data_IF_974369542907
#
_entry.id   IF_974369542907
#
_cell.length_a   1.000
_cell.length_b   1.000
_cell.length_c   1.000
_cell.angle_alpha   90.00
_cell.angle_beta   90.00
_cell.angle_gamma   90.00
#
_symmetry.space_group_name_H-M   'P 1'
#
loop_
_entity.id
_entity.type
_entity.pdbx_description
1 polymer ?
#
# COMPACT_ATOMS: atom_id res chain seq x y z
N UNK A 1 6.30 -12.73 -5.07
CA UNK A 1 7.21 -12.30 -4.03
C UNK A 1 8.50 -11.10 -4.80
N UNK A 2 8.81 -11.59 -5.74
CA UNK A 2 10.01 -10.88 -6.25
C UNK A 2 9.34 -9.48 -6.70
N UNK A 3 8.16 -9.58 -6.99
CA UNK A 3 7.31 -8.03 -7.47
C UNK A 3 6.87 -7.26 -6.47
N UNK A 4 6.82 -7.83 -5.13
CA UNK A 4 7.03 -7.68 -3.58
C UNK A 4 8.29 -7.13 -3.28
N UNK A 5 8.73 -7.64 -3.44
CA UNK A 5 10.37 -7.05 -2.89
C UNK A 5 10.78 -5.82 -3.92
N UNK A 6 10.48 -5.84 -5.41
CA UNK A 6 11.56 -5.05 -6.24
C UNK A 6 10.34 -3.65 -6.09
N UNK A 7 9.41 -3.77 -6.27
CA UNK A 7 8.46 -2.68 -6.31
C UNK A 7 8.19 -1.65 -4.69
N UNK A 8 8.46 -2.27 -3.89
CA UNK A 8 8.66 -1.65 -2.24
C UNK A 8 10.09 -1.17 -2.66
N UNK A 9 10.90 -1.57 -2.67
CA UNK A 9 12.59 -1.21 -3.03
C UNK A 9 12.55 0.02 -3.81
N UNK A 10 11.81 -0.11 -5.17
CA UNK A 10 11.83 1.06 -6.18
C UNK A 10 11.10 2.14 -5.44
N UNK A 11 10.05 2.06 -4.33
CA UNK A 11 9.00 3.24 -3.93
C UNK A 11 9.61 3.82 -2.45
N UNK A 12 10.65 2.98 -2.31
CA UNK A 12 11.58 3.46 -0.99
C UNK A 12 12.99 4.41 -1.68
N UNK A 13 13.62 3.98 -2.47
CA UNK A 13 14.50 4.25 -3.13
C UNK A 13 14.17 5.53 -4.61
N UNK A 14 13.22 5.65 -5.39
CA UNK A 14 12.81 6.51 -6.58
C UNK A 14 11.77 7.51 -6.34
N UNK A 15 10.98 7.46 -4.91
CA UNK A 15 10.04 8.34 -4.36
C UNK A 15 10.54 8.86 -3.39
N UNK A 16 9.95 9.57 -2.65
CA UNK A 16 9.37 10.40 -1.48
C UNK A 16 8.75 9.39 -0.51
N UNK A 17 8.65 8.20 -0.84
CA UNK A 17 8.16 7.50 0.01
C UNK A 17 9.04 6.69 1.70
N UNK A 18 8.64 7.22 2.63
CA UNK A 18 9.21 6.52 4.16
C UNK A 18 8.51 5.32 4.09
N UNK A 19 7.32 4.46 4.52
CA UNK A 19 7.17 3.66 4.59
C UNK A 19 6.05 3.01 3.12
N UNK A 20 6.16 1.68 3.02
CA UNK A 20 5.01 0.96 2.23
C UNK A 20 4.53 -0.79 3.14
N UNK A 21 3.29 -0.37 3.13
CA UNK A 21 2.09 -1.64 3.25
C UNK A 21 1.37 -2.55 2.42
N UNK A 22 1.63 -3.21 1.87
CA UNK A 22 0.90 -4.59 1.21
C UNK A 22 0.06 -5.12 2.02
N UNK A 23 -1.00 -4.93 1.57
CA UNK A 23 -2.29 -5.61 2.31
C UNK A 23 -3.43 -6.84 1.27
N UNK A 24 -3.25 -8.22 1.70
CA UNK A 24 -4.06 -8.86 0.92
C UNK A 24 -4.69 -9.79 1.61
N UNK A 25 -6.00 -9.15 1.19
CA UNK A 25 -7.18 -10.68 1.90
C UNK A 25 -7.29 -10.36 3.61
N UNK A 26 -7.06 -9.26 3.97
CA UNK A 26 -6.82 -9.19 5.47
C UNK A 26 -5.57 -9.79 5.92
N UNK A 27 -4.66 -9.56 5.17
CA UNK A 27 -3.35 -9.84 5.66
C UNK A 27 -2.10 -9.19 5.01
N UNK A 28 -1.10 -8.86 6.13
CA UNK A 28 -0.25 -7.63 5.64
C UNK A 28 0.71 -9.29 5.22
N UNK A 29 1.03 -8.31 3.65
CA UNK A 29 2.16 -9.13 3.23
C UNK A 29 3.67 -8.78 3.38
N UNK A 30 3.62 -7.22 3.21
CA UNK A 30 4.50 -6.73 3.23
C UNK A 30 4.70 -5.43 4.16
N UNK A 31 5.36 -5.10 5.05
CA UNK A 31 6.05 -3.77 5.83
C UNK A 31 7.25 -3.42 5.54
N UNK A 32 7.87 -2.75 5.00
CA UNK A 32 8.87 -1.63 4.52
C UNK A 32 9.23 -0.51 5.01
N UNK A 33 10.48 -0.49 4.88
CA UNK A 33 10.52 1.52 5.32
C UNK A 33 10.51 1.97 6.92
N UNK A 34 10.23 2.56 7.15
CA UNK A 34 9.89 3.60 8.08
C UNK A 34 8.59 2.72 8.96
N UNK A 35 8.50 1.56 9.65
CA UNK A 35 7.16 1.13 9.74
C UNK A 35 7.27 0.65 10.84
N UNK A 36 5.96 0.62 11.74
CA UNK A 36 5.73 -0.46 13.14
C UNK A 36 5.68 -1.79 12.70
N UNK A 37 5.97 -2.81 13.77
CA UNK A 37 5.12 -3.83 13.50
C UNK A 37 3.97 -4.11 14.13
N UNK A 38 3.37 -3.19 14.65
CA UNK A 38 1.69 -3.28 15.22
C UNK A 38 0.87 -3.63 14.37
N UNK A 39 -0.15 -4.00 14.50
CA UNK A 39 -1.81 -4.92 13.68
C UNK A 39 -1.75 -3.64 13.07
N UNK A 40 -2.15 -3.56 11.82
CA UNK A 40 -2.86 -2.60 10.81
C UNK A 40 -4.19 -3.53 10.19
N UNK A 41 -5.07 -2.67 10.82
CA UNK A 41 -6.37 -3.06 10.58
C UNK A 41 -7.19 -2.18 9.66
N UNK A 42 -7.67 -2.34 8.47
CA UNK A 42 -7.91 -1.31 7.32
C UNK A 42 -9.05 -0.52 8.21
N UNK A 43 -8.83 0.97 7.79
CA UNK A 43 -10.19 1.83 8.52
C UNK A 43 -11.07 2.14 7.49
N UNK A 44 -11.57 3.44 7.11
CA UNK A 44 -12.61 3.55 6.64
C UNK A 44 -12.11 4.75 5.18
N UNK A 45 -11.25 4.79 5.06
CA UNK A 45 -10.02 5.35 4.44
C UNK A 45 -9.78 4.42 3.25
N UNK A 46 -9.02 3.09 3.45
CA UNK A 46 -8.62 2.13 3.06
C UNK A 46 -10.02 0.81 2.15
N UNK A 47 -10.18 0.82 3.59
CA UNK A 47 -12.10 0.34 2.71
C UNK A 47 -12.76 0.88 1.60
N UNK A 48 -12.86 2.59 1.38
CA UNK A 48 -13.21 3.17 0.70
C UNK A 48 -12.41 3.09 -0.43
N UNK A 49 -11.23 3.05 -0.62
CA UNK A 49 -10.36 2.66 -1.46
C UNK A 49 -10.44 1.40 -2.41
N UNK A 50 -10.99 0.14 -1.69
CA UNK A 50 -10.85 -0.33 -1.56
C UNK A 50 -12.39 -1.36 -2.40
N UNK A 51 -13.04 -0.40 -1.81
CA UNK A 51 -14.94 -0.70 -2.28
C UNK A 51 -14.57 0.01 -3.66
N UNK A 52 -14.84 1.35 -3.56
CA UNK A 52 -14.55 1.77 -5.31
C UNK A 52 -13.20 1.87 -5.77
N UNK A 53 -12.32 0.97 -5.82
CA UNK A 53 -11.23 0.42 -6.54
C UNK A 53 -10.49 1.63 -7.02
N UNK A 54 -10.35 2.41 -6.10
CA UNK A 54 -10.04 4.06 -6.55
C UNK A 54 -8.57 4.35 -5.53
N UNK A 55 -7.74 5.04 -6.08
CA UNK A 55 -6.64 5.80 -5.99
C UNK A 55 -6.93 6.80 -4.40
N UNK A 56 -6.74 6.67 -3.22
CA UNK A 56 -6.85 7.68 -2.22
C UNK A 56 -5.84 8.28 -1.89
N UNK A 57 -5.18 9.95 -2.31
CA UNK A 57 -4.25 10.19 -1.85
C UNK A 57 -4.77 11.73 -0.53
N UNK A 58 -4.12 11.50 0.30
CA UNK A 58 -3.76 12.25 1.58
C UNK A 58 -2.63 13.06 1.17
N UNK A 59 -3.11 13.80 0.63
CA UNK A 59 -1.85 14.91 0.44
C UNK A 59 -1.45 15.61 1.60
N UNK A 60 -2.29 15.72 2.81
CA UNK A 60 -2.00 16.51 4.11
C UNK A 60 -2.85 15.90 5.07
N UNK A 61 -2.01 14.65 5.95
CA UNK A 61 -2.96 13.94 6.44
C UNK A 61 -3.57 14.96 7.64
N UNK A 62 -2.97 15.79 8.36
CA UNK A 62 -3.56 16.86 8.73
C UNK A 62 -5.06 17.07 9.04
N UNK A 63 -5.40 17.48 7.26
CA UNK A 63 -6.58 17.60 7.17
C UNK A 63 -7.44 16.53 7.15
N UNK A 64 -7.14 15.18 7.03
CA UNK A 64 -8.40 14.25 7.83
C UNK A 64 -8.46 13.99 8.53
N UNK A 65 -9.54 13.73 9.33
CA UNK A 65 -10.25 13.18 10.21
C UNK A 65 -9.66 11.92 10.70
N UNK A 66 -10.05 10.95 9.68
CA UNK A 66 -9.42 9.55 9.67
C UNK A 66 -8.09 9.17 9.53
N UNK A 67 -7.44 10.33 9.55
CA UNK A 67 -6.02 9.90 9.27
C UNK A 67 -5.20 8.62 10.56
N UNK A 68 -5.84 8.88 11.29
CA UNK A 68 -5.42 7.74 12.65
C UNK A 68 -5.61 6.20 12.71
N UNK A 69 -6.02 5.69 11.26
CA UNK A 69 -6.04 4.55 10.86
C UNK A 69 -4.86 4.29 10.54
N UNK A 70 -3.71 4.90 9.70
CA UNK A 70 -2.71 4.45 9.35
C UNK A 70 -1.66 4.92 10.62
N UNK A 71 -1.64 5.08 11.55
CA UNK A 71 -1.00 5.14 12.75
C UNK A 71 -0.10 4.16 13.31
N UNK A 72 -0.62 3.37 13.12
CA UNK A 72 0.10 1.59 12.84
C UNK A 72 0.51 1.32 11.89
N UNK A 73 1.23 2.11 11.25
CA UNK A 73 2.19 2.30 9.81
C UNK A 73 3.28 2.65 10.80
N UNK A 74 2.96 4.08 11.09
CA UNK A 74 4.04 5.35 11.20
C UNK A 74 3.42 6.41 11.69
N UNK A 75 3.42 7.10 13.26
CA UNK A 75 2.59 7.42 13.84
C UNK A 75 2.71 9.58 12.87
N UNK A 76 1.26 10.00 12.59
CA UNK A 76 1.83 11.12 11.87
C UNK A 76 2.08 11.55 11.14
N UNK A 77 1.78 10.13 10.25
CA UNK A 77 2.49 9.77 8.42
C UNK A 77 2.12 11.73 8.12
N UNK A 78 2.36 12.63 7.22
CA UNK A 78 2.24 13.71 6.93
C UNK A 78 1.99 13.40 5.35
N UNK A 79 1.77 12.37 4.35
CA UNK A 79 0.85 12.26 3.27
C UNK A 79 1.01 10.81 3.53
N UNK A 80 -0.32 10.15 2.87
CA UNK A 80 -0.42 8.69 2.78
C UNK A 80 -1.47 8.67 1.10
N UNK A 81 -0.73 7.62 0.34
CA UNK A 81 -1.19 7.06 -0.87
C UNK A 81 -1.59 5.79 -0.31
N UNK A 82 -3.14 5.60 -1.13
CA UNK A 82 -4.01 4.13 -0.64
C UNK A 82 -4.12 3.74 -2.19
N UNK A 83 -3.54 2.76 -2.33
CA UNK A 83 -4.09 2.08 -3.92
C UNK A 83 -4.16 1.03 -4.05
N UNK A 84 -5.62 0.89 -3.95
CA UNK A 84 -6.42 -0.48 -4.22
C UNK A 84 -5.76 -1.47 -4.87
N UNK A 85 -6.02 -2.75 -4.30
CA UNK A 85 -5.42 -4.08 -5.17
C UNK A 85 -7.13 -4.96 -5.13
N UNK A 86 -7.75 -4.31 -6.46
CA UNK A 86 -8.97 -4.90 -6.77
C UNK A 86 -9.76 -4.10 -5.09
N UNK A 87 -10.76 -5.10 -4.84
CA UNK A 87 -11.33 -4.69 -3.84
C UNK A 87 -10.94 -5.70 -2.74
N UNK A 88 -9.42 -6.54 -2.61
CA UNK A 88 -9.28 -7.89 -2.08
C UNK A 88 -7.98 -6.70 -1.06
N UNK A 89 -7.36 -6.03 -1.37
CA UNK A 89 -6.05 -5.15 -0.78
C UNK A 89 -6.05 -4.30 -1.36
N UNK A 90 -4.99 -3.86 -0.76
CA UNK A 90 -4.42 -2.57 -1.28
C UNK A 90 -3.10 -2.64 -1.05
N UNK A 91 -2.00 -1.08 -1.53
CA UNK A 91 -0.51 -1.05 -1.22
C UNK A 91 -0.85 0.46 -0.63
N UNK A 92 -0.47 0.75 0.45
CA UNK A 92 -0.31 1.78 1.51
C UNK A 92 0.83 2.61 1.30
N UNK A 93 0.88 3.60 1.15
CA UNK A 93 2.64 4.64 1.01
C UNK A 93 2.34 5.27 1.74
N UNK A 94 3.32 5.66 2.58
CA UNK A 94 3.52 6.87 3.83
C UNK A 94 4.48 7.50 3.18
N UNK A 95 4.39 9.31 3.19
CA UNK A 95 5.54 9.87 2.58
C UNK A 95 6.46 11.06 3.44
N UNK A 96 7.35 11.46 3.40
CA UNK A 96 7.99 11.92 4.71
C UNK A 96 7.63 13.87 4.94
N UNK A 97 6.34 14.14 3.60
CA UNK A 97 6.33 15.63 4.23
C UNK A 97 4.86 15.77 3.04
N UNK A 98 3.88 17.07 3.60
CA UNK A 98 2.95 16.47 3.01
C UNK A 98 3.21 17.19 1.54
N UNK A 99 2.34 16.70 0.24
CA UNK A 99 2.58 16.58 -0.71
C UNK A 99 3.73 16.26 -1.45
N UNK A 100 4.50 15.69 -1.12
CA UNK A 100 5.40 14.86 -1.41
C UNK A 100 5.34 14.32 -2.57
N UNK A 101 4.54 13.49 -2.97
CA UNK A 101 4.56 12.66 -4.11
C UNK A 101 3.67 13.20 -5.10
N UNK A 102 4.23 13.16 -6.31
CA UNK A 102 4.21 13.64 -7.79
C UNK A 102 3.25 12.87 -8.32
N UNK A 103 2.46 13.37 -9.44
CA UNK A 103 1.59 12.29 -10.52
C UNK A 103 1.99 11.30 -10.62
N UNK A 104 3.40 11.20 -10.84
CA UNK A 104 4.30 10.22 -11.89
C UNK A 104 4.63 9.41 -10.74
N UNK A 105 4.59 9.55 -9.16
CA UNK A 105 4.89 9.06 -8.52
C UNK A 105 3.47 7.93 -8.31
N UNK A 106 2.01 8.51 -8.37
CA UNK A 106 0.82 7.95 -7.83
C UNK A 106 0.62 6.50 -9.21
N UNK A 107 1.00 7.43 -10.49
CA UNK A 107 1.11 6.66 -11.57
C UNK A 107 1.79 5.28 -11.63
N UNK A 108 3.04 5.66 -11.41
CA UNK A 108 3.99 4.32 -11.25
C UNK A 108 3.43 3.28 -9.85
N UNK A 109 2.83 3.94 -9.01
CA UNK A 109 2.85 3.25 -7.82
C UNK A 109 1.04 2.40 -8.36
N UNK A 110 0.32 3.01 -9.02
CA UNK A 110 -0.91 2.32 -9.79
C UNK A 110 -0.58 1.47 -10.86
N UNK A 111 0.62 1.76 -11.66
CA UNK A 111 0.92 0.37 -12.54
C UNK A 111 1.71 -0.79 -12.13
N UNK A 112 2.50 -0.35 -10.64
CA UNK A 112 3.21 -1.55 -10.35
C UNK A 112 1.73 -2.31 -9.58
N UNK A 113 0.90 -1.41 -8.80
CA UNK A 113 -0.29 -2.61 -7.89
C UNK A 113 -1.43 -3.01 -8.73
N UNK A 114 -1.34 -2.75 -10.23
CA UNK A 114 -1.90 -3.63 -11.19
C UNK A 114 -0.97 -5.36 -11.46
N UNK A 115 0.26 -4.91 -11.55
CA UNK A 115 1.12 -5.93 -11.51
C UNK A 115 0.91 -6.85 -10.51
N UNK A 116 1.04 -6.29 -9.25
CA UNK A 116 0.71 -7.02 -8.26
C UNK A 116 -0.26 -7.48 -7.91
N UNK A 117 -1.58 -7.01 -8.25
CA UNK A 117 -2.52 -7.90 -8.21
C UNK A 117 -2.65 -9.20 -8.80
N UNK A 118 -2.39 -8.59 -10.32
CA UNK A 118 -2.39 -9.67 -11.55
C UNK A 118 -1.60 -10.85 -10.37
N UNK A 119 -0.34 -10.86 -10.29
CA UNK A 119 0.30 -12.00 -9.38
C UNK A 119 -0.05 -12.36 -8.52
N UNK A 120 -0.77 -11.45 -7.78
CA UNK A 120 -1.37 -12.64 -6.39
C UNK A 120 -2.78 -13.03 -6.70
N UNK A 121 -3.03 -13.10 -7.69
CA UNK A 121 -4.26 -13.49 -8.18
C UNK A 121 -3.89 -14.76 -9.01
N UNK A 122 -3.27 -14.80 -9.87
CA UNK A 122 -2.66 -16.11 -10.35
C UNK A 122 -1.92 -17.29 -9.57
N UNK A 123 -1.19 -16.56 -8.14
CA UNK A 123 -0.54 -17.42 -7.14
C UNK A 123 -1.88 -17.96 -6.38
N UNK A 124 -2.70 -17.64 -6.44
CA UNK A 124 -3.76 -18.79 -5.54
C UNK A 124 -4.83 -19.22 -6.67
N UNK A 125 -4.85 -18.96 -7.98
CA UNK A 125 -5.77 -19.83 -8.99
C UNK A 125 -4.24 -20.94 -9.30
N UNK A 126 -3.23 -20.97 -9.59
CA UNK A 126 -1.99 -22.08 -9.48
C UNK A 126 -0.87 -21.81 -8.59
N UNK A 127 -1.90 -22.36 -7.50
CA UNK A 127 -0.78 -22.59 -6.12
C UNK A 127 0.64 -23.02 -6.53
N UNK A 128 1.52 -22.66 -6.09
CA UNK A 128 3.26 -23.01 -5.94
C UNK A 128 3.33 -24.76 -5.54
N UNK A 129 3.99 -25.45 -6.54
CA UNK A 129 4.23 -26.69 -6.16
C UNK A 129 4.33 -27.30 -4.95
N UNK A 130 5.12 -26.36 -3.64
CA UNK A 130 5.68 -26.25 -2.61
C UNK A 130 4.42 -26.35 -1.67
N UNK A 131 3.27 -25.53 -2.20
CA UNK A 131 2.14 -25.25 -1.35
C UNK A 131 1.37 -26.73 -1.78
N UNK A 132 1.28 -27.73 -2.23
CA UNK A 132 0.55 -28.55 -2.84
C UNK A 132 0.99 -30.10 -1.76
N UNK A 133 2.40 -30.00 -1.89
CA UNK A 133 3.39 -30.38 -0.75
C UNK A 133 3.07 -30.52 0.78
#
# INVERSE_FOLDING_TARGET
KQELAWGSHMLLTATPAASVLVLWRQEVLLRRGLISQEPFNPGAITLRAMEREQTISLVNTSLFPGRAEFDAMLQALPAVLVCPLGQQGAVIVGGWSPRCFSRSDERWLEGWSQRLRTSLEVGEVHPHPSDSA
#
